data_IF_380657914234
#
_entry.id   IF_380657914234
#
_cell.length_a   1.000
_cell.length_b   1.000
_cell.length_c   1.000
_cell.angle_alpha   90.00
_cell.angle_beta   90.00
_cell.angle_gamma   90.00
#
_symmetry.space_group_name_H-M   'P 1'
#
loop_
_entity.id
_entity.type
_entity.pdbx_description
1 polymer ?
#
# COMPACT_ATOMS: atom_id res chain seq x y z
N UNK A 1 6.38 1.09 5.23
CA UNK A 1 5.91 2.28 5.15
C UNK A 1 4.40 1.79 4.23
N UNK A 2 4.59 1.29 2.76
CA UNK A 2 3.19 0.51 2.30
C UNK A 2 1.99 0.63 3.59
N UNK A 3 2.15 -0.20 4.18
CA UNK A 3 1.31 -0.85 5.18
C UNK A 3 0.48 0.25 5.86
N UNK A 4 1.66 0.98 6.46
CA UNK A 4 1.08 2.43 7.55
C UNK A 4 0.27 3.31 6.55
N UNK A 5 1.08 3.30 4.92
CA UNK A 5 -0.09 4.36 4.28
C UNK A 5 -1.29 3.37 4.21
N UNK A 6 -1.15 2.17 3.38
CA UNK A 6 -2.92 1.69 3.46
C UNK A 6 -4.09 1.29 4.47
N UNK A 7 -3.06 1.62 5.70
CA UNK A 7 -3.68 1.87 7.13
C UNK A 7 -4.44 3.23 6.89
N UNK A 8 -3.35 4.50 6.86
CA UNK A 8 -4.36 6.04 7.28
C UNK A 8 -5.33 5.98 5.91
N UNK A 9 -4.89 5.73 5.00
CA UNK A 9 -6.23 5.95 3.19
C UNK A 9 -7.44 5.29 3.92
N UNK A 10 -7.18 4.21 4.74
CA UNK A 10 -8.49 2.86 4.57
C UNK A 10 -9.20 2.46 6.14
N UNK A 11 -8.53 3.24 7.67
CA UNK A 11 -8.90 2.42 8.63
C UNK A 11 -8.44 1.10 9.13
N UNK A 12 -7.82 0.73 8.56
CA UNK A 12 -7.50 -0.50 8.71
C UNK A 12 -5.88 -1.18 7.77
N UNK A 13 -5.05 -2.22 8.55
CA UNK A 13 -3.77 -2.48 7.67
C UNK A 13 -4.21 -3.50 6.94
N UNK A 14 -3.59 -4.07 5.74
CA UNK A 14 -3.54 -4.96 4.74
C UNK A 14 -3.99 -6.43 4.69
N UNK A 15 -3.31 -7.15 5.87
CA UNK A 15 -2.99 -8.07 6.36
C UNK A 15 -3.66 -8.08 8.01
N UNK A 16 -4.48 -8.51 8.16
CA UNK A 16 -5.21 -8.94 9.35
C UNK A 16 -5.34 -10.33 9.73
N UNK A 17 -5.02 -10.74 11.38
CA UNK A 17 -5.37 -12.13 11.49
C UNK A 17 -5.51 -12.33 13.14
N UNK A 18 -6.24 -12.81 13.75
CA UNK A 18 -5.89 -13.18 15.26
C UNK A 18 -4.63 -13.98 15.86
N UNK A 19 -3.92 -14.26 14.83
CA UNK A 19 -2.53 -15.14 14.54
C UNK A 19 -1.66 -14.59 14.57
N UNK A 20 -0.65 -14.01 14.94
CA UNK A 20 0.59 -13.34 14.71
C UNK A 20 1.55 -14.25 13.64
N UNK A 21 1.34 -15.62 13.77
CA UNK A 21 2.53 -16.44 12.69
C UNK A 21 1.36 -16.31 11.60
N UNK A 22 0.07 -16.22 11.45
CA UNK A 22 -0.75 -16.10 10.56
C UNK A 22 -0.28 -13.95 9.76
N UNK A 23 -0.37 -13.77 10.44
CA UNK A 23 0.33 -12.19 9.79
C UNK A 23 1.21 -12.32 9.08
N UNK A 24 2.35 -12.72 9.75
CA UNK A 24 3.44 -12.86 9.23
C UNK A 24 3.55 -13.86 8.01
N UNK A 25 2.71 -14.48 8.20
CA UNK A 25 2.58 -15.31 6.45
C UNK A 25 2.26 -14.73 5.47
N UNK A 26 1.08 -14.16 6.03
CA UNK A 26 0.50 -13.02 5.15
C UNK A 26 1.54 -12.11 4.25
N UNK A 27 2.34 -11.43 5.34
CA UNK A 27 3.61 -10.57 4.57
C UNK A 27 4.20 -11.08 3.78
N UNK A 28 4.49 -12.37 4.03
CA UNK A 28 5.43 -12.85 2.83
C UNK A 28 4.51 -13.39 1.44
N UNK A 29 3.41 -14.01 1.81
CA UNK A 29 2.90 -14.87 0.58
C UNK A 29 1.32 -14.23 -0.18
N UNK A 30 0.62 -13.61 0.95
CA UNK A 30 -0.49 -13.30 0.61
C UNK A 30 -0.32 -11.82 -0.73
N UNK A 31 -1.18 -11.85 -1.58
CA UNK A 31 -1.84 -10.70 -2.68
C UNK A 31 -2.36 -9.77 -1.49
N UNK A 32 -1.64 -8.43 -1.61
CA UNK A 32 -2.12 -7.13 -1.02
C UNK A 32 -3.56 -6.74 -1.54
N UNK A 33 -4.42 -6.74 -0.82
CA UNK A 33 -5.60 -6.50 -1.24
C UNK A 33 -6.02 -4.58 -1.85
N UNK A 34 -6.80 -4.96 -2.58
CA UNK A 34 -6.66 -3.48 -3.55
C UNK A 34 -6.97 -2.44 -2.55
N UNK A 35 -6.63 -1.21 -2.44
CA UNK A 35 -7.08 -0.02 -2.10
C UNK A 35 -8.41 0.21 -2.49
N UNK A 36 -8.92 -0.20 -3.73
CA UNK A 36 -10.48 0.63 -3.96
C UNK A 36 -11.35 -0.70 -3.31
N UNK A 37 -10.85 -1.64 -3.02
CA UNK A 37 -11.79 -2.73 -2.00
C UNK A 37 -12.31 -1.82 -0.74
N UNK A 38 -11.73 -0.80 -0.41
CA UNK A 38 -12.01 -0.26 0.94
C UNK A 38 -12.20 1.18 0.89
N UNK A 39 -11.51 2.29 -0.08
CA UNK A 39 -11.43 3.46 -0.62
C UNK A 39 -12.00 3.24 -2.23
N UNK A 40 -13.09 3.47 -2.44
CA UNK A 40 -13.44 3.08 -4.03
C UNK A 40 -13.42 4.26 -4.97
N UNK A 41 -13.48 5.48 -4.12
CA UNK A 41 -13.31 7.03 -4.82
C UNK A 41 -11.36 7.27 -4.80
N UNK A 42 -10.72 6.44 -4.41
CA UNK A 42 -9.31 6.64 -4.51
C UNK A 42 -8.46 6.45 -6.03
N UNK A 43 -8.08 7.98 -6.40
CA UNK A 43 -7.33 8.30 -7.51
C UNK A 43 -6.69 6.95 -7.96
N UNK A 44 -6.34 6.97 -9.61
CA UNK A 44 -5.64 5.65 -9.54
C UNK A 44 -4.17 5.66 -9.17
N UNK A 45 -3.63 7.23 -9.61
CA UNK A 45 -2.38 7.02 -8.64
C UNK A 45 -2.17 6.81 -7.35
N UNK A 46 -2.84 7.47 -6.68
CA UNK A 46 -2.81 6.66 -5.23
C UNK A 46 -2.89 5.38 -4.84
N UNK A 47 -3.68 4.32 -6.13
CA UNK A 47 -3.99 3.47 -6.16
C UNK A 47 -2.01 2.41 -6.14
N UNK A 48 -1.88 3.01 -7.39
CA UNK A 48 -0.48 2.98 -8.26
C UNK A 48 0.87 2.94 -7.22
N UNK A 49 0.85 4.03 -6.39
CA UNK A 49 1.38 3.87 -5.15
C UNK A 49 1.52 3.14 -4.40
N UNK A 50 0.35 2.72 -3.57
CA UNK A 50 0.18 2.20 -2.40
C UNK A 50 0.50 0.14 -3.07
N UNK A 51 -0.38 -0.05 -4.04
CA UNK A 51 -0.17 -1.19 -4.88
C UNK A 51 1.77 -1.52 -4.48
N UNK A 52 2.34 -0.32 -5.76
CA UNK A 52 3.44 -0.73 -5.56
C UNK A 52 4.86 -0.60 -4.32
N UNK A 53 4.12 0.18 -2.79
CA UNK A 53 4.47 0.14 -1.98
C UNK A 53 4.47 -1.18 -1.08
N UNK A 54 3.61 -2.24 -1.71
CA UNK A 54 2.65 -3.30 -1.01
C UNK A 54 3.61 -4.89 -1.47
N UNK A 55 4.05 -4.85 -2.62
CA UNK A 55 4.95 -5.78 -3.32
C UNK A 55 6.07 -6.50 -2.46
N UNK A 56 5.72 -7.48 -2.53
CA UNK A 56 6.36 -8.63 -1.68
C UNK A 56 7.86 -8.34 -2.09
N UNK A 57 8.68 -8.14 -3.33
CA UNK A 57 10.15 -8.28 -3.62
C UNK A 57 10.37 -6.78 -3.28
N UNK A 58 11.58 -6.57 -2.50
CA UNK A 58 12.15 -5.42 -2.05
C UNK A 58 12.55 -4.36 -3.49
N UNK A 59 12.90 -5.30 -4.48
CA UNK A 59 13.20 -4.59 -5.54
C UNK A 59 12.04 -4.08 -6.64
N UNK A 60 11.04 -4.43 -6.38
CA UNK A 60 9.36 -3.75 -6.92
C UNK A 60 8.72 -2.81 -5.84
N UNK A 61 9.53 -2.81 -5.25
CA UNK A 61 9.08 -1.18 -4.17
C UNK A 61 9.36 -0.07 -4.73
N UNK A 62 9.22 1.24 -3.78
CA UNK A 62 9.45 2.31 -3.62
C UNK A 62 11.36 1.99 -3.07
N UNK A 63 12.40 2.83 -4.00
CA UNK A 63 13.59 2.70 -3.68
C UNK A 63 13.64 3.46 -1.98
N UNK A 64 13.33 4.21 -2.07
CA UNK A 64 12.94 5.26 -0.78
C UNK A 64 11.66 5.83 -0.10
N UNK A 65 11.63 6.12 1.04
CA UNK A 65 10.51 6.80 1.12
C UNK A 65 10.13 8.45 0.63
N UNK A 66 11.39 8.93 -0.17
CA UNK A 66 11.22 9.64 -0.51
C UNK A 66 10.71 9.98 -2.15
N UNK A 67 11.23 8.61 -2.74
CA UNK A 67 10.40 8.49 -4.57
C UNK A 67 9.39 8.26 -3.92
N UNK A 68 8.73 7.78 -2.74
CA UNK A 68 7.38 7.14 -2.50
C UNK A 68 6.49 8.73 -2.71
N UNK A 69 6.79 9.81 -2.05
CA UNK A 69 6.31 10.58 -1.73
C UNK A 69 6.34 11.65 -3.17
N UNK A 70 7.50 11.68 -3.99
CA UNK A 70 7.33 12.21 -5.65
C UNK A 70 6.46 12.05 -5.86
N UNK A 71 6.14 10.34 -6.11
CA UNK A 71 5.11 9.53 -6.69
C UNK A 71 3.89 10.86 -6.56
N UNK A 72 3.45 10.59 -4.93
CA UNK A 72 2.20 10.70 -4.37
C UNK A 72 1.95 12.68 -5.13
N UNK A 73 3.01 13.40 -4.84
CA UNK A 73 2.93 14.87 -5.05
C UNK A 73 2.78 15.17 -6.40
N UNK A 74 3.45 14.26 -7.90
CA UNK A 74 3.57 14.68 -9.20
C UNK A 74 1.87 14.57 -9.53
N UNK A 75 1.40 13.71 -8.66
CA UNK A 75 0.04 13.58 -9.39
C UNK A 75 -1.30 14.85 -8.35
N UNK A 76 -1.00 15.10 -7.13
CA UNK A 76 -1.67 15.91 -6.97
C UNK A 76 -1.83 17.62 -7.39
N UNK A 77 -1.23 17.39 -7.94
CA UNK A 77 -1.15 18.82 -9.10
C UNK A 77 -2.42 18.51 -10.19
N UNK A 78 -2.74 18.13 -10.50
CA UNK A 78 -3.95 17.38 -11.62
C UNK A 78 -5.34 17.27 -11.02
N UNK A 79 -5.69 18.02 -9.63
CA UNK A 79 -7.47 18.16 -9.01
C UNK A 79 -7.69 19.68 -9.15
#
# INVERSE_FOLDING_TARGET
>A
LGCVLFECLTGRPPFMSSREEMVLSMHHEQVPPDLRSLRADAPDSLVRVVSRALEKSPEDRWKSAQEMKDALRCDSSSA
#
